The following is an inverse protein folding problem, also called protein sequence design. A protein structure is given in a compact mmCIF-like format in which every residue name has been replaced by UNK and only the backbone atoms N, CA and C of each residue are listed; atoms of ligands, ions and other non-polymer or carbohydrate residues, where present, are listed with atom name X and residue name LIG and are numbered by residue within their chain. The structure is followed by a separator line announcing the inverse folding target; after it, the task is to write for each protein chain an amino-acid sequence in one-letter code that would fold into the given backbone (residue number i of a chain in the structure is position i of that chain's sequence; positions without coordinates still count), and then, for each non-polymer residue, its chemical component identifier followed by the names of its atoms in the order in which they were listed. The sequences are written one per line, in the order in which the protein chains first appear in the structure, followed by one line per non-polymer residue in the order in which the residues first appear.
data_IF_110981738531
#
_entry.id   IF_110981738531
#
_cell.length_a   1.000
_cell.length_b   1.000
_cell.length_c   1.000
_cell.angle_alpha   90.00
_cell.angle_beta   90.00
_cell.angle_gamma   90.00
#
_symmetry.space_group_name_H-M   'P 1'
#
loop_
_entity.id
_entity.type
_entity.pdbx_description
1 polymer ?
#
# COMPACT_ATOMS: atom_id res chain seq x y z
N UNK A 1 -45.58 48.54 21.94
CA UNK A 1 -45.53 47.07 21.16
C UNK A 1 -43.96 46.90 20.60
N UNK A 2 -43.10 46.43 21.33
CA UNK A 2 -41.37 46.63 21.04
C UNK A 2 -41.42 44.96 20.15
N UNK A 3 -41.61 45.39 19.09
CA UNK A 3 -41.48 43.59 18.21
C UNK A 3 -40.07 43.78 18.39
N UNK A 4 -39.55 42.57 19.36
CA UNK A 4 -38.08 41.63 19.35
C UNK A 4 -37.74 41.19 18.17
N UNK A 5 -37.33 41.84 17.06
CA UNK A 5 -36.27 40.85 16.36
C UNK A 5 -35.29 39.95 17.40
N UNK A 6 -35.98 39.11 16.52
CA UNK A 6 -35.02 37.47 16.66
C UNK A 6 -34.44 36.98 15.45
N UNK A 7 -32.58 37.98 15.93
CA UNK A 7 -31.62 37.61 14.78
C UNK A 7 -31.51 35.97 15.21
N UNK A 8 -32.34 35.15 14.45
CA UNK A 8 -31.83 33.71 13.95
C UNK A 8 -30.13 33.85 13.44
N UNK A 9 -29.28 33.50 14.40
CA UNK A 9 -27.49 33.56 14.10
C UNK A 9 -27.70 32.34 13.23
N UNK A 10 -27.28 32.25 12.33
CA UNK A 10 -27.05 31.30 11.14
C UNK A 10 -25.87 31.17 11.27
N UNK A 11 -25.43 29.89 11.96
CA UNK A 11 -23.82 29.95 12.80
C UNK A 11 -23.49 29.02 11.23
N UNK A 12 -22.97 29.70 10.00
CA UNK A 12 -22.46 29.26 9.00
C UNK A 12 -20.93 28.30 9.78
N UNK A 13 -21.50 26.89 10.09
CA UNK A 13 -19.88 26.40 10.65
C UNK A 13 -19.18 25.66 9.22
N UNK A 14 -18.28 27.56 9.38
CA UNK A 14 -17.33 26.84 8.46
C UNK A 14 -16.61 25.16 8.04
N UNK A 15 -17.30 24.31 7.70
CA UNK A 15 -16.79 23.02 7.81
C UNK A 15 -15.23 22.66 7.13
N UNK A 16 -15.00 22.28 8.17
CA UNK A 16 -13.19 22.60 7.50
C UNK A 16 -12.90 21.47 6.23
N UNK A 17 -11.81 21.76 4.88
CA UNK A 17 -11.74 20.67 4.46
C UNK A 17 -10.79 19.36 4.76
N UNK A 18 -11.36 17.89 4.84
CA UNK A 18 -10.45 16.68 5.26
C UNK A 18 -9.94 16.54 3.67
N UNK A 19 -8.57 16.66 3.77
CA UNK A 19 -7.70 16.18 2.62
C UNK A 19 -7.00 14.43 3.28
N UNK A 20 -6.96 13.81 2.39
CA UNK A 20 -6.81 12.56 2.85
C UNK A 20 -5.23 12.61 1.99
N UNK A 21 -3.77 12.47 2.44
CA UNK A 21 -2.73 12.20 1.84
C UNK A 21 -2.54 11.03 1.30
N UNK A 22 -1.49 10.98 -0.03
CA UNK A 22 -1.22 9.79 -0.96
C UNK A 22 -0.23 9.14 -0.01
N UNK A 23 0.16 9.71 0.65
CA UNK A 23 1.21 8.54 1.76
C UNK A 23 0.26 7.85 2.75
N UNK A 24 -0.54 7.98 3.30
CA UNK A 24 -1.50 7.00 4.20
C UNK A 24 -2.19 6.19 2.99
N UNK A 25 -2.27 6.52 1.80
CA UNK A 25 -2.81 5.52 0.83
C UNK A 25 -1.99 4.12 0.63
N UNK A 26 -0.65 5.09 0.44
CA UNK A 26 0.78 4.05 0.37
C UNK A 26 0.75 3.21 1.18
N UNK A 27 0.62 3.69 2.47
CA UNK A 27 0.62 2.86 3.85
C UNK A 27 -0.21 2.00 3.77
N UNK A 28 -1.94 2.01 3.67
CA UNK A 28 -2.92 1.05 3.28
C UNK A 28 -2.64 0.17 2.38
N UNK A 29 -2.03 0.64 1.20
CA UNK A 29 -2.03 0.00 -0.04
C UNK A 29 -0.81 -1.22 0.38
N UNK A 30 0.39 -0.65 1.05
CA UNK A 30 1.68 -2.23 1.45
C UNK A 30 1.42 -2.78 2.30
N UNK A 31 0.52 -2.57 3.44
CA UNK A 31 -0.11 -3.00 4.25
C UNK A 31 -0.70 -4.26 3.57
N UNK A 32 -2.15 -3.79 2.96
CA UNK A 32 -2.77 -4.95 1.98
C UNK A 32 -2.22 -5.82 0.87
N UNK A 33 -1.27 -5.40 0.35
CA UNK A 33 -0.51 -5.95 -0.25
C UNK A 33 0.90 -7.39 0.21
N UNK A 34 1.44 -6.65 1.73
CA UNK A 34 2.10 -7.57 2.11
C UNK A 34 1.52 -8.90 3.11
N UNK A 35 -0.25 -8.69 2.98
CA UNK A 35 -0.86 -9.53 3.56
C UNK A 35 -1.01 -10.88 2.40
N UNK A 36 -0.50 -10.55 1.28
CA UNK A 36 -1.21 -11.70 0.66
C UNK A 36 0.08 -12.77 0.54
N UNK A 37 -0.14 -14.05 0.67
CA UNK A 37 0.50 -15.48 0.21
C UNK A 37 1.41 -15.12 -0.40
N UNK A 38 2.31 -15.16 -1.34
CA UNK A 38 3.43 -15.47 -2.36
C UNK A 38 3.74 -13.62 -2.83
N UNK A 39 3.72 -12.78 -1.71
CA UNK A 39 4.36 -11.76 -1.75
C UNK A 39 5.74 -11.55 -0.54
N UNK A 40 6.61 -11.66 -1.37
CA UNK A 40 7.55 -11.40 -0.09
C UNK A 40 8.14 -9.89 -0.41
N UNK A 41 8.10 -9.10 -0.95
CA UNK A 41 8.35 -7.79 -0.26
C UNK A 41 8.08 -6.85 -1.51
N UNK A 42 8.29 -5.95 -1.70
CA UNK A 42 7.82 -4.32 -2.53
C UNK A 42 9.25 -3.43 -2.41
N UNK A 43 9.59 -3.24 -4.01
CA UNK A 43 10.64 -2.45 -4.29
C UNK A 43 10.20 -1.21 -5.28
N UNK A 44 10.98 0.13 -5.40
CA UNK A 44 10.85 0.97 -6.06
C UNK A 44 11.95 1.03 -7.32
N UNK A 45 12.90 -0.44 -7.36
CA UNK A 45 14.34 -0.44 -7.63
C UNK A 45 15.17 -1.41 -7.79
N UNK A 46 15.73 -2.02 -8.92
CA UNK A 46 16.67 -3.27 -8.88
C UNK A 46 17.25 -3.74 -8.04
N UNK A 47 17.86 -2.12 -7.19
CA UNK A 47 19.39 -1.46 -6.19
C UNK A 47 18.37 -1.77 -4.49
N UNK A 48 16.69 -2.20 -4.45
CA UNK A 48 16.22 -2.27 -3.21
C UNK A 48 17.03 -3.46 -2.25
N UNK A 49 17.80 -4.25 -3.35
CA UNK A 49 18.61 -5.38 -2.26
C UNK A 49 19.59 -4.74 -0.94
N UNK A 50 20.36 -3.87 -1.45
CA UNK A 50 21.38 -3.40 -0.87
C UNK A 50 20.60 -2.37 0.33
N UNK A 51 20.01 -1.83 -0.01
CA UNK A 51 19.51 -0.88 0.97
C UNK A 51 18.39 -1.68 2.27
N UNK A 52 17.86 -2.58 2.04
CA UNK A 52 17.14 -3.21 3.22
C UNK A 52 18.68 -4.05 4.24
N UNK A 53 19.59 -4.36 3.54
CA UNK A 53 20.91 -4.92 4.39
C UNK A 53 21.33 -3.86 5.65
N UNK A 54 21.60 -2.16 4.96
CA UNK A 54 22.66 -1.24 5.49
C UNK A 54 20.80 -0.55 6.64
N UNK A 55 20.18 -0.35 6.21
CA UNK A 55 19.42 0.29 7.19
C UNK A 55 18.12 -0.24 8.42
N UNK A 56 17.78 -1.71 8.35
CA UNK A 56 17.47 -2.11 9.72
C UNK A 56 15.93 -1.79 9.84
N UNK A 57 15.38 -1.33 9.13
CA UNK A 57 13.87 -0.50 8.58
C UNK A 57 12.93 -1.07 7.58
N UNK A 58 12.10 -2.31 7.76
CA UNK A 58 11.07 -2.22 6.52
C UNK A 58 10.46 -1.13 6.29
N UNK A 59 10.82 -0.51 5.14
CA UNK A 59 10.00 0.73 4.68
C UNK A 59 8.88 0.23 4.12
N UNK A 60 7.64 -0.04 4.41
CA UNK A 60 6.48 -0.80 3.90
C UNK A 60 6.16 0.44 2.75
N UNK A 61 6.17 1.44 2.37
CA UNK A 61 5.88 2.20 1.77
C UNK A 61 6.61 2.30 0.50
N UNK A 62 7.70 1.42 -0.04
CA UNK A 62 8.99 1.27 -1.09
C UNK A 62 8.33 0.65 -1.67
N UNK A 63 7.72 0.97 -3.18
CA UNK A 63 7.75 0.22 -4.24
C UNK A 63 6.07 0.49 -4.15
N UNK A 64 5.84 1.49 -3.96
CA UNK A 64 4.49 1.73 -4.51
C UNK A 64 4.20 2.99 -4.82
N UNK A 65 3.58 3.49 -5.88
CA UNK A 65 3.35 4.94 -5.99
C UNK A 65 1.47 5.32 -6.36
N UNK A 66 1.15 6.40 -5.49
CA UNK A 66 -0.20 6.76 -5.49
C UNK A 66 0.15 7.82 -6.08
N UNK A 67 -0.96 8.24 -7.11
CA UNK A 67 -1.72 9.37 -7.71
C UNK A 67 -3.44 9.30 -6.85
N UNK A 68 -3.59 10.16 -6.18
CA UNK A 68 -5.08 10.76 -6.06
C UNK A 68 -5.43 12.01 -5.97
N UNK A 69 -6.23 11.94 -7.16
CA UNK A 69 -7.10 12.84 -7.62
C UNK A 69 -8.53 13.08 -6.97
N UNK A 70 -9.33 14.37 -6.55
CA UNK A 70 -10.10 14.54 -5.79
C UNK A 70 -10.60 13.50 -5.12
N UNK A 71 -11.81 11.99 -5.76
CA UNK A 71 -12.20 11.37 -5.33
C UNK A 71 -12.15 10.27 -5.70
N UNK A 72 -11.19 10.12 -6.32
CA UNK A 72 -10.47 8.54 -7.25
C UNK A 72 -8.98 8.38 -6.88
N UNK A 73 -8.23 7.22 -7.03
CA UNK A 73 -6.81 7.25 -6.89
C UNK A 73 -6.27 6.08 -8.07
N UNK A 74 -5.10 6.26 -8.47
CA UNK A 74 -4.67 4.96 -9.27
C UNK A 74 -3.43 4.65 -8.11
N UNK A 75 -2.87 3.40 -8.52
CA UNK A 75 -1.85 3.02 -7.91
C UNK A 75 -1.25 1.57 -8.49
N UNK A 76 -0.22 2.21 -8.25
CA UNK A 76 1.23 1.28 -8.96
C UNK A 76 1.92 0.54 -8.25
N UNK A 77 1.65 -0.71 -8.01
CA UNK A 77 2.19 -1.19 -6.94
C UNK A 77 3.79 -2.20 -7.59
N UNK A 78 5.01 -2.29 -6.90
CA UNK A 78 6.01 -2.91 -7.44
C UNK A 78 6.54 -3.71 -6.76
N UNK A 79 5.88 -5.32 -7.04
CA UNK A 79 6.23 -5.90 -6.04
C UNK A 79 7.39 -7.70 -6.18
N UNK A 80 8.25 -7.87 -5.17
CA UNK A 80 9.02 -9.24 -5.58
C UNK A 80 8.33 -10.21 -5.02
N UNK A 81 8.46 -11.33 -5.60
CA UNK A 81 7.70 -12.96 -5.40
C UNK A 81 8.14 -13.75 -5.14
N UNK A 82 7.16 -14.97 -4.99
CA UNK A 82 7.73 -16.39 -4.76
C UNK A 82 8.02 -16.98 -5.42
N UNK A 83 8.91 -17.90 -5.72
CA UNK A 83 9.04 -18.47 -6.61
C UNK A 83 8.26 -20.09 -6.35
N UNK A 84 7.26 -20.36 -7.36
CA UNK A 84 6.36 -21.66 -7.19
C UNK A 84 5.16 -21.50 -7.37
N UNK A 85 4.54 -20.00 -7.34
CA UNK A 85 3.39 -19.79 -7.55
C UNK A 85 2.97 -18.66 -8.56
N UNK A 86 1.58 -18.97 -8.61
CA UNK A 86 0.98 -18.86 -9.85
C UNK A 86 0.64 -17.17 -9.83
N UNK A 87 1.76 -16.31 -10.23
CA UNK A 87 1.84 -14.99 -10.43
C UNK A 87 0.65 -14.40 -10.51
N UNK A 88 -0.59 -14.69 -11.75
CA UNK A 88 -1.73 -14.09 -12.12
C UNK A 88 -2.92 -14.46 -10.97
N UNK A 89 -2.40 -15.46 -10.14
CA UNK A 89 -3.50 -15.29 -9.21
C UNK A 89 -3.20 -14.61 -8.00
N UNK A 90 -1.88 -14.17 -7.60
CA UNK A 90 -1.41 -13.64 -6.56
C UNK A 90 -1.74 -12.15 -7.05
N UNK A 91 -1.18 -11.51 -8.30
CA UNK A 91 -1.89 -10.51 -8.73
C UNK A 91 -3.14 -9.98 -8.83
N UNK A 92 -3.85 -10.68 -9.02
CA UNK A 92 -5.75 -10.70 -8.82
C UNK A 92 -5.74 -10.31 -7.39
N UNK A 93 -5.69 -11.49 -6.56
CA UNK A 93 -5.30 -11.64 -4.93
C UNK A 93 -5.03 -9.74 -4.57
N UNK A 94 -3.79 -9.60 -4.82
CA UNK A 94 -3.11 -8.35 -4.77
C UNK A 94 -3.89 -7.13 -4.73
N UNK A 95 -4.66 -7.18 -6.06
CA UNK A 95 -5.51 -5.96 -6.71
C UNK A 95 -7.07 -6.05 -5.76
N UNK A 96 -7.74 -7.21 -5.30
CA UNK A 96 -8.77 -7.21 -4.78
C UNK A 96 -8.36 -6.53 -3.15
N UNK A 97 -7.75 -7.36 -2.65
CA UNK A 97 -7.45 -7.23 -1.18
C UNK A 97 -6.92 -5.34 -1.12
N UNK A 98 -5.79 -5.04 -1.89
CA UNK A 98 -5.65 -3.55 -1.99
C UNK A 98 -6.73 -2.85 -2.32
N UNK A 99 -8.18 -3.00 -3.10
CA UNK A 99 -8.93 -2.24 -3.97
C UNK A 99 -9.67 -2.29 -2.31
N UNK A 100 -10.06 -3.41 -1.97
CA UNK A 100 -11.37 -3.32 -0.57
C UNK A 100 -10.75 -2.67 0.47
N UNK A 101 -8.84 -2.69 1.09
CA UNK A 101 -8.54 -2.23 1.83
C UNK A 101 -8.57 -1.01 2.03
N UNK A 102 -8.08 -0.38 0.64
CA UNK A 102 -8.07 1.34 0.30
C UNK A 102 -9.66 2.01 0.32
N UNK A 103 -10.41 1.38 -0.36
CA UNK A 103 -11.99 1.52 -0.62
C UNK A 103 -12.98 2.43 0.91
N UNK A 104 -12.57 1.07 1.52
CA UNK A 104 -13.13 0.80 2.96
C UNK A 104 -12.87 2.03 4.11
N UNK A 105 -11.34 2.33 4.14
CA UNK A 105 -10.50 2.96 5.08
C UNK A 105 -10.88 4.48 4.74
N UNK A 106 -10.58 4.64 3.29
CA UNK A 106 -10.01 5.98 2.78
C UNK A 106 -11.56 6.43 2.39
N UNK A 107 -12.77 6.08 1.75
CA UNK A 107 -13.99 6.19 0.82
C UNK A 107 -13.95 6.87 -0.57
N UNK A 108 -12.12 6.85 -0.87
CA UNK A 108 -11.63 7.11 -2.04
C UNK A 108 -11.68 5.73 -3.35
N UNK A 109 -12.72 5.68 -4.50
CA UNK A 109 -12.75 5.04 -5.80
C UNK A 109 -11.32 4.86 -6.46
N UNK A 110 -11.07 3.33 -6.73
CA UNK A 110 -9.59 2.89 -7.21
C UNK A 110 -10.41 3.14 -8.38
N UNK A 111 -9.65 3.79 -9.65
CA UNK A 111 -9.95 3.88 -11.32
C UNK A 111 -8.40 2.64 -11.21
N UNK A 112 -7.76 2.41 -10.92
CA UNK A 112 -6.43 1.66 -11.66
C UNK A 112 -5.55 1.03 -10.75
N UNK A 113 -5.32 -0.14 -10.20
CA UNK A 113 -4.48 -0.79 -9.56
C UNK A 113 -3.93 -1.82 -10.46
N UNK A 114 -2.38 -0.93 -10.96
CA UNK A 114 -1.16 -1.95 -11.44
C UNK A 114 -0.32 -2.79 -10.81
N UNK A 115 -0.08 -4.02 -11.05
CA UNK A 115 0.95 -4.68 -10.51
C UNK A 115 2.21 -4.92 -10.96
N UNK A 116 3.45 -4.45 -10.91
CA UNK A 116 4.30 -4.71 -11.82
C UNK A 116 5.48 -5.56 -10.55
N UNK A 117 5.91 -7.23 -11.66
CA UNK A 117 6.14 -8.06 -10.92
C UNK A 117 7.83 -7.74 -11.24
N UNK A 118 8.80 -7.15 -10.74
CA UNK A 118 9.79 -7.01 -10.72
C UNK A 118 10.78 -8.22 -10.20
N UNK A 119 10.69 -8.76 -9.21
CA UNK A 119 11.88 -9.75 -9.38
C UNK A 119 10.82 -11.03 -8.42
N UNK A 120 11.60 -12.25 -8.73
CA UNK A 120 10.89 -13.98 -8.01
C UNK A 120 12.21 -14.55 -7.06
N UNK A 121 11.83 -14.24 -5.86
CA UNK A 121 12.69 -15.19 -4.66
C UNK A 121 12.74 -16.85 -4.98
N UNK A 122 13.52 -16.97 -5.02
CA UNK A 122 13.80 -18.49 -4.97
C UNK A 122 13.86 -18.83 -3.16
N UNK A 123 13.44 -19.96 -2.83
CA UNK A 123 13.52 -20.45 -1.84
C UNK A 123 14.94 -20.78 -1.24
N UNK A 124 15.45 -20.44 -0.38
CA UNK A 124 16.83 -20.68 0.00
C UNK A 124 17.18 -22.17 0.31
N UNK A 125 17.64 -22.84 -0.11
CA UNK A 125 18.36 -23.94 0.42
C UNK A 125 19.14 -23.93 1.26
N UNK A 126 18.23 -24.49 2.92
CA UNK A 126 19.28 -24.16 4.07
C UNK A 126 20.42 -25.10 3.95
N UNK A 127 21.37 -24.23 3.85
CA UNK A 127 23.17 -24.90 4.16
C UNK A 127 23.11 -25.71 5.47
N UNK A 128 22.52 -26.79 5.30
CA UNK A 128 23.21 -27.97 6.75
C UNK A 128 24.70 -27.10 6.70
N UNK A 129 24.55 -26.53 7.55
CA UNK A 129 26.57 -26.62 8.35
C UNK A 129 26.76 -28.09 8.64
N UNK A 130 27.39 -28.78 8.07
CA UNK A 130 28.16 -29.55 8.59
C UNK A 130 28.95 -29.68 9.59
N UNK A 131 28.56 -29.55 10.90
CA UNK A 131 29.69 -29.74 12.10
C UNK A 131 30.64 -31.22 11.74
N UNK A 132 31.72 -30.60 11.03
CA UNK A 132 32.58 -31.58 11.37
C UNK A 132 33.39 -31.10 12.52
N UNK A 133 33.39 -31.82 13.90
CA UNK A 133 33.88 -32.44 14.65
C UNK A 133 34.99 -32.94 14.18
N UNK A 134 36.40 -32.83 14.29
CA UNK A 134 37.47 -33.28 14.36
C UNK A 134 38.53 -32.85 15.46
#
# INVERSE_FOLDING_TARGET
MDENLNVEQETDMEMGIVKISDEVVEVIAGLAASEIDGIEGMSTTLVGGITQILSGKKNLSKGIKVNVEENSATIDLYVVVKYGIKIVDVAKSVQENVKKSVELMTGLNLTAINVYVQNVVLPKEEEKIKEKQE
#
